data_IF_537424137497
#
_entry.id   IF_537424137497
#
_cell.length_a   1.000
_cell.length_b   1.000
_cell.length_c   1.000
_cell.angle_alpha   90.00
_cell.angle_beta   90.00
_cell.angle_gamma   90.00
#
_symmetry.space_group_name_H-M   'P 1'
#
loop_
_entity.id
_entity.type
_entity.pdbx_description
1 polymer ?
#
# COMPACT_ATOMS: atom_id res chain seq x y z
N UNK A 1 -27.97 -42.93 3.94
CA UNK A 1 -26.49 -42.56 3.22
C UNK A 1 -26.35 -41.88 1.97
N UNK A 2 -27.09 -42.34 0.76
CA UNK A 2 -26.83 -41.59 -0.70
C UNK A 2 -27.19 -40.13 -1.12
N UNK A 3 -27.96 -39.67 -0.20
CA UNK A 3 -27.69 -37.79 -0.24
C UNK A 3 -26.61 -37.22 0.61
N UNK A 4 -25.86 -38.10 1.75
CA UNK A 4 -24.81 -37.21 1.89
C UNK A 4 -23.69 -37.12 1.43
N UNK A 5 -23.06 -38.15 0.39
CA UNK A 5 -22.43 -38.35 -1.00
C UNK A 5 -22.70 -37.14 -1.96
N UNK A 6 -23.59 -37.24 -2.23
CA UNK A 6 -23.86 -36.19 -3.02
C UNK A 6 -23.85 -34.60 -3.03
N UNK A 7 -23.80 -34.44 -1.74
CA UNK A 7 -23.97 -33.00 -1.17
C UNK A 7 -22.31 -32.54 -0.81
N UNK A 8 -21.60 -33.79 -0.22
CA UNK A 8 -20.06 -33.74 -0.01
C UNK A 8 -19.10 -33.37 -1.49
N UNK A 9 -19.87 -34.00 -2.28
CA UNK A 9 -19.47 -33.86 -3.72
C UNK A 9 -19.14 -32.77 -4.14
N UNK A 10 -21.21 -32.39 -4.00
CA UNK A 10 -21.39 -30.76 -4.74
C UNK A 10 -20.08 -29.84 -4.14
N UNK A 11 -20.06 -29.98 -2.58
CA UNK A 11 -19.37 -29.16 -1.68
C UNK A 11 -17.80 -29.14 -2.14
N UNK A 12 -17.14 -30.43 -2.66
CA UNK A 12 -16.09 -30.63 -2.89
C UNK A 12 -15.64 -29.68 -4.27
N UNK A 13 -16.53 -29.78 -5.50
CA UNK A 13 -16.55 -28.95 -6.87
C UNK A 13 -16.39 -27.85 -6.82
N UNK A 14 -17.31 -27.13 -5.61
CA UNK A 14 -17.30 -25.94 -5.30
C UNK A 14 -15.39 -25.07 -4.84
N UNK A 15 -15.52 -25.93 -3.99
CA UNK A 15 -14.00 -25.79 -3.42
C UNK A 15 -12.75 -26.11 -4.74
N UNK A 16 -12.86 -26.95 -5.40
CA UNK A 16 -12.19 -27.22 -6.54
C UNK A 16 -12.02 -25.87 -7.72
N UNK A 17 -13.64 -25.27 -8.13
CA UNK A 17 -13.86 -24.14 -8.56
C UNK A 17 -12.89 -23.12 -8.01
N UNK A 18 -12.91 -22.67 -6.73
CA UNK A 18 -12.13 -21.32 -5.65
C UNK A 18 -11.19 -21.81 -5.98
N UNK A 19 -10.48 -22.93 -5.84
CA UNK A 19 -8.80 -22.64 -5.43
C UNK A 19 -8.25 -22.68 -7.43
N UNK A 20 -8.84 -23.16 -7.80
CA UNK A 20 -8.48 -23.29 -9.64
C UNK A 20 -8.89 -21.89 -9.76
N UNK A 21 -10.00 -21.53 -9.77
CA UNK A 21 -10.21 -19.64 -10.12
C UNK A 21 -8.71 -18.63 -9.49
N UNK A 22 -8.51 -19.37 -8.38
CA UNK A 22 -7.16 -18.32 -7.47
C UNK A 22 -5.84 -18.85 -8.39
N UNK A 23 -5.89 -20.17 -8.74
CA UNK A 23 -4.32 -20.54 -9.26
C UNK A 23 -4.11 -19.62 -10.40
N UNK A 24 -5.20 -19.73 -11.15
CA UNK A 24 -5.57 -19.02 -12.86
C UNK A 24 -4.81 -17.98 -12.50
N UNK A 25 -5.38 -17.04 -11.71
CA UNK A 25 -5.36 -15.53 -11.43
C UNK A 25 -3.75 -15.44 -11.13
N UNK A 26 -3.62 -16.04 -10.28
CA UNK A 26 -1.72 -16.12 -9.78
C UNK A 26 -0.93 -16.09 -10.82
N UNK A 27 -1.05 -17.33 -11.64
CA UNK A 27 -0.30 -17.34 -13.31
C UNK A 27 -0.63 -16.27 -13.85
N UNK A 28 -2.17 -15.88 -14.05
CA UNK A 28 -1.75 -14.39 -15.12
C UNK A 28 -1.58 -13.76 -14.89
N UNK A 29 -1.76 -13.16 -13.28
CA UNK A 29 -1.28 -11.98 -12.74
C UNK A 29 0.33 -11.80 -12.46
N UNK A 30 0.88 -13.07 -12.15
CA UNK A 30 2.21 -12.82 -11.48
C UNK A 30 2.97 -13.11 -12.57
N UNK A 31 3.08 -14.59 -12.63
CA UNK A 31 3.79 -15.01 -14.13
C UNK A 31 3.80 -14.24 -15.39
N UNK A 32 2.24 -13.98 -16.00
CA UNK A 32 2.25 -13.44 -17.28
C UNK A 32 2.25 -12.45 -17.33
N UNK A 33 2.13 -11.93 -16.44
CA UNK A 33 1.96 -9.76 -15.81
C UNK A 33 0.79 -9.58 -17.08
N UNK A 34 -0.26 -10.33 -17.31
CA UNK A 34 -1.66 -9.42 -17.50
C UNK A 34 -2.35 -9.02 -16.88
N UNK A 35 -3.05 -7.93 -17.04
CA UNK A 35 -4.01 -7.22 -16.38
C UNK A 35 -5.25 -7.48 -16.38
N UNK A 36 -5.65 -7.36 -15.22
CA UNK A 36 -6.93 -7.82 -14.81
C UNK A 36 -8.23 -6.78 -14.22
N UNK A 37 -9.25 -6.58 -13.87
CA UNK A 37 -9.82 -6.16 -13.32
C UNK A 37 -9.36 -5.59 -11.42
N UNK A 38 -8.80 -6.88 -11.32
CA UNK A 38 -8.28 -6.91 -9.83
C UNK A 38 -7.02 -5.56 -9.25
N UNK A 39 -6.37 -5.65 -10.60
CA UNK A 39 -5.06 -4.62 -10.31
C UNK A 39 -5.21 -3.19 -10.54
N UNK A 40 -6.90 -3.05 -10.36
CA UNK A 40 -7.12 -1.66 -10.57
C UNK A 40 -7.50 -1.09 -8.70
N UNK A 41 -7.30 -2.52 -7.82
CA UNK A 41 -7.96 -2.07 -6.32
C UNK A 41 -6.41 -2.27 -5.71
N UNK A 42 -6.05 -0.86 -5.13
CA UNK A 42 -4.79 -0.53 -4.37
C UNK A 42 -3.51 -1.04 -5.16
N UNK A 43 -2.67 -0.15 -4.70
CA UNK A 43 -1.04 -0.07 -5.56
C UNK A 43 -0.48 -1.33 -4.68
N UNK A 44 -0.16 -2.61 -4.55
CA UNK A 44 0.78 -3.65 -3.52
C UNK A 44 2.14 -2.89 -3.70
N UNK A 45 2.08 -2.10 -4.82
CA UNK A 45 3.57 -2.17 -5.25
C UNK A 45 4.41 -1.02 -3.88
N UNK A 46 3.30 -0.06 -3.57
CA UNK A 46 3.80 0.65 -2.24
C UNK A 46 4.03 0.16 -1.22
N UNK A 47 3.41 -0.80 -0.78
CA UNK A 47 3.17 -1.81 0.64
C UNK A 47 4.59 -2.32 0.68
N UNK A 48 4.92 -3.00 -0.89
CA UNK A 48 6.44 -3.86 -1.25
C UNK A 48 7.15 -2.55 -1.02
N UNK A 49 7.13 -1.67 -1.27
CA UNK A 49 8.70 -0.70 -1.43
C UNK A 49 8.91 -0.39 0.13
N UNK A 50 8.15 -0.06 0.98
CA UNK A 50 8.43 -0.42 2.85
C UNK A 50 8.97 -1.82 3.29
N UNK A 51 9.59 -3.19 2.67
CA UNK A 51 9.65 -4.00 3.20
C UNK A 51 11.38 -3.67 3.04
N UNK A 52 11.66 -4.29 3.69
CA UNK A 52 13.54 -4.74 3.62
C UNK A 52 13.88 -5.53 2.93
N UNK A 53 14.99 -5.70 1.80
CA UNK A 53 15.22 -6.68 1.02
C UNK A 53 14.91 -8.01 1.64
N UNK A 54 15.53 -8.59 2.85
CA UNK A 54 15.24 -9.71 3.00
C UNK A 54 13.60 -10.25 3.42
N UNK A 55 12.98 -9.51 3.80
CA UNK A 55 11.51 -9.42 4.30
C UNK A 55 10.60 -9.35 2.65
N UNK A 56 11.51 -9.00 1.80
CA UNK A 56 10.78 -8.94 0.56
C UNK A 56 10.91 -10.73 0.06
N UNK A 57 12.33 -10.92 0.13
CA UNK A 57 13.03 -12.48 -0.59
C UNK A 57 11.76 -13.61 -0.36
N UNK A 58 11.71 -13.29 1.51
CA UNK A 58 10.80 -14.29 2.47
C UNK A 58 9.33 -14.39 1.58
N UNK A 59 8.78 -12.80 1.63
CA UNK A 59 7.39 -12.51 0.65
C UNK A 59 7.08 -14.04 -0.44
N UNK A 60 8.16 -13.40 -0.96
CA UNK A 60 8.53 -13.94 -2.80
C UNK A 60 8.33 -15.82 -2.61
N UNK A 61 9.68 -15.94 -1.60
CA UNK A 61 9.43 -17.37 -1.62
C UNK A 61 8.36 -18.33 -1.31
N UNK A 62 7.45 -17.48 -0.07
CA UNK A 62 6.09 -18.06 0.45
C UNK A 62 5.27 -17.99 -0.67
N UNK A 63 4.98 -16.55 -1.73
CA UNK A 63 4.28 -16.58 -2.40
C UNK A 63 4.55 -17.66 -3.93
N UNK A 64 5.26 -18.41 -3.95
CA UNK A 64 5.74 -19.41 -4.68
C UNK A 64 5.30 -20.64 -3.87
N UNK A 65 5.71 -20.53 -2.94
CA UNK A 65 4.91 -22.09 -2.32
C UNK A 65 3.11 -22.19 -2.07
N UNK A 66 3.29 -21.14 -1.65
CA UNK A 66 1.42 -20.70 -2.05
C UNK A 66 0.64 -21.33 -3.41
N UNK A 67 1.31 -20.48 -4.59
CA UNK A 67 0.68 -21.50 -6.06
C UNK A 67 1.68 -23.01 -5.88
N UNK A 68 2.00 -23.27 -5.32
CA UNK A 68 2.80 -25.25 -5.60
C UNK A 68 1.31 -25.56 -4.26
N UNK A 69 0.74 -25.29 -3.46
CA UNK A 69 0.05 -25.37 -2.27
C UNK A 69 -1.27 -25.70 -3.12
N UNK A 70 -1.55 -24.67 -4.05
CA UNK A 70 -2.86 -24.80 -4.86
C UNK A 70 -2.92 -25.64 -5.71
N UNK A 71 -1.87 -25.64 -6.92
CA UNK A 71 -1.28 -26.77 -7.82
C UNK A 71 -1.49 -28.15 -7.38
N UNK A 72 -1.02 -28.46 -5.97
CA UNK A 72 -1.19 -29.72 -5.16
C UNK A 72 -2.53 -29.57 -4.68
N UNK A 73 -3.11 -28.91 -4.31
CA UNK A 73 -4.82 -28.94 -3.91
C UNK A 73 -5.70 -29.73 -4.95
N UNK A 74 -5.55 -28.76 -6.17
CA UNK A 74 -6.22 -28.87 -7.48
C UNK A 74 -6.24 -30.33 -7.59
N UNK A 75 -4.78 -30.89 -8.02
CA UNK A 75 -4.95 -32.25 -8.43
C UNK A 75 -5.20 -33.69 -7.20
N UNK A 76 -4.89 -32.98 -6.02
CA UNK A 76 -5.81 -34.10 -4.90
C UNK A 76 -7.40 -33.53 -5.00
N UNK A 77 -7.44 -32.92 -4.71
CA UNK A 77 -9.25 -32.61 -5.06
C UNK A 77 -9.82 -33.36 -6.09
N UNK A 78 -8.80 -33.27 -7.62
CA UNK A 78 -9.63 -33.70 -8.65
C UNK A 78 -9.19 -35.21 -8.20
N UNK A 79 -8.49 -35.97 -8.02
CA UNK A 79 -7.98 -37.25 -7.69
C UNK A 79 -9.69 -37.85 -6.63
N UNK A 80 -9.37 -37.05 -5.39
CA UNK A 80 -10.88 -37.58 -4.57
C UNK A 80 -12.29 -37.29 -5.23
N UNK A 81 -12.45 -37.03 -6.32
CA UNK A 81 -13.53 -36.17 -7.17
C UNK A 81 -13.64 -37.68 -7.72
N UNK A 82 -12.57 -37.92 -8.88
CA UNK A 82 -12.87 -38.79 -10.03
C UNK A 82 -12.44 -40.07 -9.20
N UNK A 83 -11.41 -40.33 -8.47
CA UNK A 83 -11.20 -42.16 -8.18
C UNK A 83 -11.25 -42.31 -6.86
N UNK A 84 -12.21 -41.38 -6.68
CA UNK A 84 -13.33 -41.52 -5.01
C UNK A 84 -12.20 -41.64 -4.10
N UNK A 85 -10.58 -41.60 -4.03
CA UNK A 85 -9.99 -41.83 -3.27
C UNK A 85 -9.83 -41.41 -1.95
N UNK A 86 -10.84 -41.93 -0.74
CA UNK A 86 -10.79 -40.92 0.22
C UNK A 86 -9.84 -41.25 1.54
N UNK A 87 -8.46 -41.66 1.16
CA UNK A 87 -7.57 -41.25 1.75
C UNK A 87 -6.95 -40.20 1.68
N UNK A 88 -7.54 -39.26 0.95
CA UNK A 88 -6.56 -38.23 0.28
C UNK A 88 -7.03 -36.86 1.17
N UNK A 89 -8.44 -37.42 2.06
CA UNK A 89 -9.12 -36.24 2.98
C UNK A 89 -8.19 -35.65 3.78
N UNK A 90 -7.61 -36.53 4.48
CA UNK A 90 -6.29 -35.85 5.53
C UNK A 90 -5.63 -34.98 4.88
N UNK A 91 -4.69 -35.36 3.92
CA UNK A 91 -3.81 -34.45 3.02
C UNK A 91 -4.55 -33.52 2.82
N UNK A 92 -5.52 -33.44 2.42
CA UNK A 92 -6.22 -32.15 1.48
C UNK A 92 -6.63 -31.38 2.99
N UNK A 93 -7.41 -31.96 3.81
CA UNK A 93 -7.41 -30.66 4.87
C UNK A 93 -6.30 -30.01 5.92
N UNK A 94 -5.17 -31.37 5.94
CA UNK A 94 -3.65 -30.26 6.51
C UNK A 94 -3.29 -29.28 5.77
N UNK A 95 -3.11 -29.24 4.13
CA UNK A 95 -2.35 -28.75 3.35
C UNK A 95 -4.05 -27.23 3.10
N UNK A 96 -4.67 -27.51 3.12
CA UNK A 96 -5.82 -26.14 3.39
C UNK A 96 -5.34 -25.35 4.44
N UNK A 97 -5.22 -25.66 6.05
CA UNK A 97 -4.92 -25.38 6.90
C UNK A 97 -3.49 -24.73 6.73
N UNK A 98 -2.49 -25.63 5.99
CA UNK A 98 -1.32 -24.46 6.39
C UNK A 98 -1.77 -23.38 5.72
N UNK A 99 -2.63 -23.53 4.35
CA UNK A 99 -2.44 -21.88 3.17
C UNK A 99 -3.23 -21.48 3.90
N UNK A 100 -3.97 -21.55 4.65
CA UNK A 100 -5.11 -20.22 5.67
C UNK A 100 -4.18 -20.08 6.63
N UNK A 101 -3.33 -20.60 7.62
CA UNK A 101 -2.32 -20.25 8.47
C UNK A 101 -1.63 -19.43 8.23
N UNK A 102 -0.78 -19.97 6.96
CA UNK A 102 0.26 -19.09 6.31
C UNK A 102 -0.63 -17.61 5.24
N UNK A 103 -1.96 -17.69 4.74
CA UNK A 103 -1.99 -16.54 4.40
C UNK A 103 -3.03 -15.27 5.73
N UNK A 104 -3.05 -15.51 7.15
CA UNK A 104 -3.48 -15.00 8.50
C UNK A 104 -2.25 -14.76 8.80
N UNK A 105 -0.96 -15.41 8.69
CA UNK A 105 0.17 -14.89 8.77
C UNK A 105 0.60 -13.60 8.46
N UNK A 106 0.67 -13.88 6.61
CA UNK A 106 1.15 -12.66 5.95
C UNK A 106 0.02 -11.42 6.22
N UNK A 107 -1.08 -11.44 6.31
CA UNK A 107 -2.38 -10.71 6.52
C UNK A 107 -1.72 -9.77 7.76
N UNK A 108 -1.46 -10.75 8.77
CA UNK A 108 -1.04 -9.70 10.24
C UNK A 108 0.12 -9.31 10.00
N UNK A 109 1.47 -9.45 9.20
CA UNK A 109 2.52 -8.77 8.82
C UNK A 109 2.33 -7.72 8.46
N UNK A 110 1.64 -7.47 7.14
CA UNK A 110 1.42 -6.42 6.55
C UNK A 110 0.61 -5.58 6.92
N UNK A 111 -0.31 -5.56 8.53
CA UNK A 111 -1.44 -4.90 8.75
C UNK A 111 -0.09 -4.52 9.86
N UNK A 112 0.51 -5.28 10.54
CA UNK A 112 1.92 -4.39 11.55
C UNK A 112 2.61 -3.19 10.80
N UNK A 113 2.79 -4.02 9.65
CA UNK A 113 3.90 -2.89 8.95
C UNK A 113 2.89 -2.11 8.14
N UNK A 114 2.10 -1.51 8.15
CA UNK A 114 1.23 -0.71 7.85
C UNK A 114 1.38 0.70 9.03
N UNK A 115 1.55 0.32 9.98
CA UNK A 115 1.75 1.36 10.85
C UNK A 115 3.28 1.74 10.93
N UNK A 116 4.45 0.71 10.69
CA UNK A 116 5.82 1.52 10.60
C UNK A 116 6.08 2.04 9.11
N UNK A 117 5.29 1.63 8.30
CA UNK A 117 5.58 2.35 7.09
C UNK A 117 5.41 3.36 6.61
N UNK A 118 4.28 4.15 7.64
CA UNK A 118 4.05 5.76 7.47
C UNK A 118 5.29 6.15 8.23
N UNK A 119 5.38 5.85 9.29
CA UNK A 119 5.99 6.14 10.17
C UNK A 119 8.00 6.03 9.99
N UNK A 120 8.19 4.76 9.22
CA UNK A 120 9.34 5.15 8.50
C UNK A 120 9.69 6.81 7.51
N UNK A 121 10.78 7.39 8.15
CA UNK A 121 11.64 8.25 7.62
C UNK A 121 12.94 7.20 7.06
N UNK A 122 12.56 7.89 5.98
CA UNK A 122 13.98 6.83 5.21
C UNK A 122 14.54 8.56 4.91
N UNK A 123 15.97 8.59 6.20
CA UNK A 123 16.94 9.63 6.57
C UNK A 123 16.66 10.80 5.34
N UNK A 124 15.09 11.44 6.58
CA UNK A 124 15.15 12.61 5.49
C UNK A 124 15.97 14.02 5.64
N UNK A 125 17.11 14.34 4.60
CA UNK A 125 17.57 15.92 4.96
C UNK A 125 16.77 16.83 5.31
N UNK A 126 17.55 17.66 6.14
CA UNK A 126 16.76 18.64 6.46
C UNK A 126 17.22 20.39 5.62
N UNK A 127 16.55 21.02 5.19
CA UNK A 127 17.08 22.21 5.06
C UNK A 127 16.58 23.43 6.06
N UNK A 128 17.64 24.58 5.76
CA UNK A 128 17.22 25.73 6.53
C UNK A 128 16.46 26.36 5.49
N UNK A 129 15.38 27.04 5.72
CA UNK A 129 14.60 27.51 4.30
C UNK A 129 13.68 29.24 4.91
N UNK A 130 14.23 30.19 4.07
CA UNK A 130 13.49 31.57 4.67
C UNK A 130 12.12 31.41 3.53
N UNK A 131 10.97 31.71 4.65
CA UNK A 131 9.92 32.76 3.58
C UNK A 131 9.97 33.68 4.71
N UNK A 132 9.01 34.93 3.58
CA UNK A 132 9.24 35.91 4.58
C UNK A 132 10.19 36.71 5.42
N UNK A 133 11.25 36.24 5.63
CA UNK A 133 12.38 36.74 6.38
C UNK A 133 12.60 35.51 7.59
N UNK A 134 11.48 34.57 7.76
CA UNK A 134 11.41 33.52 9.25
C UNK A 134 12.15 32.78 8.43
N UNK A 135 13.26 32.08 9.18
CA UNK A 135 13.60 30.84 8.69
C UNK A 135 13.19 29.68 9.30
N UNK A 136 13.04 28.30 8.67
CA UNK A 136 12.15 27.60 9.26
C UNK A 136 12.72 26.13 8.85
N UNK A 137 13.03 25.00 9.56
CA UNK A 137 13.58 23.86 9.49
C UNK A 137 12.50 22.73 8.69
N UNK A 138 12.94 22.74 7.46
CA UNK A 138 11.60 21.85 6.61
C UNK A 138 12.39 20.16 6.23
N UNK A 139 11.52 19.34 6.30
CA UNK A 139 11.96 18.38 5.74
C UNK A 139 11.88 18.72 4.08
N UNK A 140 13.13 18.05 3.41
CA UNK A 140 12.75 17.87 1.78
C UNK A 140 11.93 17.01 1.31
N UNK A 141 11.53 16.48 0.01
CA UNK A 141 10.53 15.98 -0.86
C UNK A 141 10.45 16.33 -1.86
N UNK A 142 11.77 15.70 -2.93
CA UNK A 142 12.41 15.58 -3.75
C UNK A 142 11.95 14.76 -5.26
N UNK A 143 11.47 13.44 -4.35
CA UNK A 143 10.95 12.14 -4.99
C UNK A 143 9.47 12.28 -5.11
N UNK A 144 8.94 11.60 -6.28
CA UNK A 144 7.40 11.56 -6.32
C UNK A 144 7.17 11.07 -5.36
N UNK A 145 7.38 9.74 -4.60
CA UNK A 145 6.43 9.18 -3.38
C UNK A 145 6.79 9.76 -2.45
N UNK A 146 7.67 11.11 -1.94
CA UNK A 146 7.63 11.87 -0.83
C UNK A 146 6.67 12.67 -1.26
N UNK A 147 6.59 13.69 -2.98
CA UNK A 147 5.56 14.31 -3.38
C UNK A 147 3.96 14.16 -2.64
N UNK A 148 3.51 12.58 -3.21
CA UNK A 148 2.70 11.94 -2.73
C UNK A 148 2.43 11.82 -1.53
N UNK A 149 3.53 11.54 -0.64
CA UNK A 149 3.03 11.22 1.11
C UNK A 149 3.02 12.80 1.83
N UNK A 150 3.73 13.53 1.67
CA UNK A 150 3.86 14.86 2.09
C UNK A 150 3.94 14.37 3.44
N UNK A 151 2.71 15.52 4.12
CA UNK A 151 2.73 15.37 5.90
C UNK A 151 1.39 14.33 6.47
N UNK A 152 1.38 13.32 5.58
CA UNK A 152 0.28 12.03 6.01
C UNK A 152 0.48 11.41 7.15
N UNK A 153 0.04 11.51 8.00
CA UNK A 153 -0.19 10.43 8.89
C UNK A 153 0.67 11.19 10.62
N UNK A 154 1.29 12.01 10.12
CA UNK A 154 1.95 13.04 11.01
C UNK A 154 1.09 13.51 11.78
N UNK A 155 0.45 13.11 13.52
CA UNK A 155 -0.09 13.63 14.65
C UNK A 155 0.58 14.72 15.01
N UNK A 156 1.34 14.54 15.29
CA UNK A 156 2.39 16.14 16.02
C UNK A 156 4.01 16.60 15.23
N UNK A 157 3.93 17.40 15.97
CA UNK A 157 5.21 18.24 15.44
C UNK A 157 6.48 17.39 16.34
N UNK A 158 6.20 17.12 17.38
CA UNK A 158 7.42 15.44 17.47
C UNK A 158 8.32 14.67 16.92
N UNK A 159 6.57 13.96 16.02
CA UNK A 159 6.89 12.62 15.04
C UNK A 159 8.35 13.17 13.75
N UNK A 160 8.02 14.42 13.81
CA UNK A 160 8.69 15.80 12.83
C UNK A 160 10.36 15.83 12.64
N UNK A 161 10.93 15.02 14.20
CA UNK A 161 11.80 15.64 15.03
C UNK A 161 12.31 16.70 14.86
N UNK A 162 11.94 17.56 14.86
CA UNK A 162 11.72 19.03 15.06
C UNK A 162 11.94 19.97 13.62
N UNK A 163 11.28 19.45 12.73
CA UNK A 163 10.86 19.87 11.27
C UNK A 163 9.93 20.89 11.75
N UNK A 164 9.63 22.10 11.28
CA UNK A 164 8.44 22.79 10.98
C UNK A 164 7.29 22.67 9.91
N UNK A 165 7.57 21.73 9.02
CA UNK A 165 6.99 21.62 7.58
C UNK A 165 7.54 20.49 6.98
N UNK A 166 7.43 20.92 5.48
CA UNK A 166 8.19 20.42 4.88
C UNK A 166 8.10 21.44 3.00
N UNK A 167 9.39 20.95 2.39
CA UNK A 167 9.61 21.68 1.29
C UNK A 167 9.52 20.78 -0.01
N UNK A 168 8.71 20.87 -0.66
CA UNK A 168 8.65 19.97 -2.09
C UNK A 168 9.12 21.11 -3.69
N UNK A 169 10.50 19.68 -3.80
CA UNK A 169 11.37 20.60 -5.09
C UNK A 169 10.81 19.41 -6.12
N UNK A 170 10.31 20.43 -7.31
CA UNK A 170 9.81 19.47 -8.56
C UNK A 170 11.20 19.41 -9.76
N UNK A 171 11.17 19.15 -10.37
CA UNK A 171 12.02 18.96 -12.22
C UNK A 171 11.49 20.37 -12.91
N UNK A 172 10.34 19.99 -12.78
CA UNK A 172 9.43 21.28 -14.06
C UNK A 172 8.37 22.24 -13.43
N UNK A 173 8.00 22.99 -13.74
CA UNK A 173 7.30 24.72 -13.07
C UNK A 173 6.14 23.40 -13.97
N UNK A 174 5.08 23.44 -13.33
CA UNK A 174 3.50 23.18 -13.58
C UNK A 174 2.44 23.61 -12.42
N UNK A 175 1.39 23.47 -12.73
CA UNK A 175 0.05 23.63 -11.89
C UNK A 175 0.41 22.51 -10.83
N UNK A 176 0.30 22.93 -9.58
CA UNK A 176 0.50 21.88 -8.53
C UNK A 176 -0.79 21.96 -7.87
N UNK A 177 -1.02 20.50 -7.68
CA UNK A 177 -2.48 20.19 -6.69
C UNK A 177 -2.05 19.74 -5.47
N UNK A 178 -2.83 20.01 -4.10
CA UNK A 178 -2.39 19.82 -3.13
C UNK A 178 -3.61 19.30 -2.45
N UNK A 179 -3.56 18.56 -0.86
CA UNK A 179 -4.79 17.71 -0.72
C UNK A 179 -4.86 17.29 0.86
N UNK A 180 -5.32 17.12 1.57
CA UNK A 180 -5.21 16.80 2.77
C UNK A 180 -5.86 15.66 3.46
N UNK A 181 -5.85 14.71 2.69
CA UNK A 181 -5.82 13.34 2.55
C UNK A 181 -5.16 12.77 3.59
N UNK A 182 -5.45 12.12 4.65
CA UNK A 182 -4.59 11.53 5.97
C UNK A 182 -3.82 12.48 6.71
N UNK A 183 -4.47 13.89 6.29
CA UNK A 183 -3.13 14.77 7.29
C UNK A 183 -3.67 15.64 8.39
N UNK A 184 -3.04 14.63 9.58
CA UNK A 184 -3.63 15.43 10.87
C UNK A 184 -3.31 17.14 11.35
N UNK A 185 -2.40 17.45 10.28
CA UNK A 185 -1.78 18.77 11.02
C UNK A 185 -2.09 19.57 10.26
N UNK A 186 -2.11 21.18 10.80
CA UNK A 186 -3.29 22.33 9.77
C UNK A 186 -1.62 23.01 9.04
N UNK A 187 -1.74 23.35 7.96
CA UNK A 187 -1.32 23.62 7.11
C UNK A 187 -0.92 24.60 6.72
N UNK A 188 0.25 25.97 6.82
CA UNK A 188 -0.13 27.00 5.43
C UNK A 188 0.61 26.55 4.66
N UNK A 189 0.27 26.79 3.44
CA UNK A 189 0.94 26.14 1.99
C UNK A 189 1.74 27.32 1.01
N UNK A 190 2.73 27.54 0.86
CA UNK A 190 3.75 28.75 0.18
C UNK A 190 3.46 28.07 -1.36
N UNK A 191 3.36 28.82 -2.18
CA UNK A 191 3.24 28.31 -3.99
C UNK A 191 4.76 28.91 -4.33
N UNK A 192 5.83 28.35 -4.75
CA UNK A 192 6.98 29.17 -5.12
C UNK A 192 7.06 28.81 -6.59
N UNK A 193 7.55 29.93 -7.28
CA UNK A 193 8.27 30.17 -8.87
C UNK A 193 9.56 30.51 -8.74
N UNK A 194 10.59 29.61 -8.68
CA UNK A 194 12.22 29.95 -8.49
C UNK A 194 12.57 30.45 -6.76
N UNK A 195 11.97 30.16 -5.88
CA UNK A 195 12.44 31.74 -4.94
C UNK A 195 11.16 32.17 -4.35
N UNK A 196 10.63 32.68 -5.90
CA UNK A 196 9.70 33.94 -5.44
C UNK A 196 8.00 33.25 -5.20
N UNK A 197 7.68 33.59 -4.07
CA UNK A 197 6.34 33.33 -3.37
C UNK A 197 4.90 33.97 -4.21
N UNK A 198 4.22 33.34 -4.83
CA UNK A 198 3.39 33.58 -5.66
C UNK A 198 2.09 33.25 -5.27
N UNK A 199 1.96 32.59 -4.25
CA UNK A 199 0.64 32.81 -3.69
C UNK A 199 0.71 31.94 -2.37
N UNK A 200 -0.28 32.05 -1.71
CA UNK A 200 -0.67 31.13 -0.16
C UNK A 200 -1.92 30.47 0.10
N UNK A 201 -2.49 29.92 0.39
CA UNK A 201 -3.03 28.97 1.21
C UNK A 201 -2.95 28.32 2.22
N UNK A 202 -4.38 27.56 2.77
CA UNK A 202 -4.54 26.63 3.68
C UNK A 202 -5.49 25.63 3.38
N UNK A 203 -4.44 24.60 4.27
CA UNK A 203 -4.97 23.44 4.34
C UNK A 203 -5.15 22.90 4.99
N UNK A 204 -6.62 22.56 6.30
CA UNK A 204 -6.87 22.51 7.31
C UNK A 204 -6.48 20.85 7.46
N UNK A 205 -6.46 20.15 8.81
CA UNK A 205 -6.32 18.94 8.91
C UNK A 205 -7.65 18.17 8.47
N UNK A 206 -7.26 16.84 8.09
CA UNK A 206 -8.26 15.98 7.83
C UNK A 206 -9.77 15.86 8.74
N UNK A 207 -9.18 16.38 10.24
CA UNK A 207 -10.31 16.03 11.05
C UNK A 207 -10.96 17.04 11.28
N UNK A 208 -10.25 18.13 11.13
CA UNK A 208 -10.97 19.91 10.55
C UNK A 208 -12.22 19.73 9.89
N UNK A 209 -11.29 19.65 8.22
CA UNK A 209 -12.45 20.07 7.32
C UNK A 209 -13.70 18.61 7.14
N UNK A 210 -13.21 17.19 7.76
CA UNK A 210 -14.31 16.20 8.07
C UNK A 210 -14.67 15.71 6.70
N UNK A 211 -13.81 16.08 5.45
CA UNK A 211 -13.83 15.91 4.42
C UNK A 211 -12.28 16.15 3.27
N UNK A 212 -12.00 15.44 2.32
CA UNK A 212 -10.96 15.80 1.55
C UNK A 212 -11.05 17.32 0.87
N UNK A 213 -9.58 18.28 1.35
CA UNK A 213 -9.97 19.54 0.67
C UNK A 213 -8.69 19.58 -0.53
N UNK A 214 -8.96 19.95 -1.66
CA UNK A 214 -7.94 20.35 -2.74
C UNK A 214 -7.51 21.71 -2.63
N UNK A 215 -6.84 21.82 -2.93
CA UNK A 215 -5.75 23.51 -3.48
C UNK A 215 -4.89 23.10 -4.79
N UNK A 216 -5.31 24.09 -5.32
CA UNK A 216 -4.36 24.18 -6.52
C UNK A 216 -3.23 25.47 -6.69
N UNK A 217 -1.87 25.59 -7.20
CA UNK A 217 -1.64 26.54 -7.34
C UNK A 217 -1.97 27.60 -8.28
N UNK A 218 -1.92 28.99 -8.05
CA UNK A 218 -2.53 30.19 -9.06
C UNK A 218 -1.48 30.07 -10.21
N UNK A 219 -0.57 29.95 -10.45
CA UNK A 219 0.47 29.69 -11.04
C UNK A 219 1.05 28.54 -11.33
N UNK A 220 1.70 27.84 -12.06
CA UNK A 220 3.29 27.39 -12.77
C UNK A 220 4.50 27.35 -11.99
N UNK A 221 4.32 26.32 -10.70
CA UNK A 221 4.96 26.39 -9.82
C UNK A 221 6.77 25.21 -9.84
N UNK A 222 7.76 25.10 -9.18
CA UNK A 222 8.59 24.62 -9.28
C UNK A 222 8.59 24.05 -7.88
N UNK A 223 8.46 24.61 -6.78
CA UNK A 223 8.43 24.61 -5.43
C UNK A 223 7.04 24.81 -4.67
N UNK A 224 6.86 24.74 -3.74
CA UNK A 224 6.17 24.24 -2.75
C UNK A 224 6.41 24.19 -1.37
N UNK A 225 6.02 24.93 -0.33
CA UNK A 225 6.38 24.71 0.79
C UNK A 225 4.96 24.29 1.77
N UNK A 226 5.54 23.34 2.92
CA UNK A 226 3.83 23.44 4.02
C UNK A 226 4.65 23.77 5.02
N UNK A 227 4.05 24.31 6.23
CA UNK A 227 4.66 25.10 7.13
C UNK A 227 3.48 24.60 8.32
N UNK A 228 3.29 24.03 9.21
CA UNK A 228 2.69 23.40 10.31
C UNK A 228 2.53 24.44 11.26
N UNK A 229 1.09 24.52 11.31
CA UNK A 229 0.57 25.79 12.16
C UNK A 229 0.77 25.67 13.64
#
# INVERSE_FOLDING_TARGET
MRNKNKLFNFILIIIFIIFFTHLLKDITQDILKIKTPLDYIGDLKEVFSSFSKPVLIIYYIFGVLSILGEIFLVILISLLLFKKRKSLLKPIFIITALLITYFLLVYSMLLLNHSNFYFSIPNKEFINYSINNTKYKLLIADEQKEWEKGLMFYKTKKELKGAQGMIFIFPDKDYRTFWNKNTYLNLDIYWLDDGKIVGKDYLPSIEKSKETVTIQSPEQVNKVVEIIR
#
